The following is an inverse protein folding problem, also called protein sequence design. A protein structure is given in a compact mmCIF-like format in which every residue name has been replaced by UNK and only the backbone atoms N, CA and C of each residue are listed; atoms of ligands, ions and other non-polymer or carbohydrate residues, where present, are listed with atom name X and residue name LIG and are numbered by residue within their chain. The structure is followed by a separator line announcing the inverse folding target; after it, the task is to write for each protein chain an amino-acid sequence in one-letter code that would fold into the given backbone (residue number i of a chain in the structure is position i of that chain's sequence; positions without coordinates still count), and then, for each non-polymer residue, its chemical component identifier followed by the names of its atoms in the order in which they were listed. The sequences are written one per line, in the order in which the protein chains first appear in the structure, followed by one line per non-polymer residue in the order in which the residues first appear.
data_IF_494226657754
#
_entry.id   IF_494226657754
#
_cell.length_a   1.000
_cell.length_b   1.000
_cell.length_c   1.000
_cell.angle_alpha   90.00
_cell.angle_beta   90.00
_cell.angle_gamma   90.00
#
_symmetry.space_group_name_H-M   'P 1'
#
loop_
_entity.id
_entity.type
_entity.pdbx_description
1 polymer ?
#
# COMPACT_ATOMS: atom_id res chain seq x y z
N UNK A 1 -41.85 10.80 9.11
CA UNK A 1 -41.52 10.71 8.17
C UNK A 1 -40.97 11.78 6.89
N UNK A 2 -39.51 11.32 7.50
CA UNK A 2 -38.59 12.20 6.67
C UNK A 2 -37.03 11.69 7.16
N UNK A 3 -36.97 10.07 6.78
CA UNK A 3 -35.77 9.59 6.40
C UNK A 3 -35.01 10.59 5.08
N UNK A 4 -34.20 11.35 5.56
CA UNK A 4 -33.12 12.53 4.73
C UNK A 4 -32.33 11.39 4.61
N UNK A 5 -32.37 10.06 4.16
CA UNK A 5 -31.52 9.02 3.86
C UNK A 5 -30.81 10.18 2.78
N UNK A 6 -30.14 11.31 2.64
CA UNK A 6 -28.90 11.50 1.77
C UNK A 6 -27.86 10.79 2.49
N UNK A 7 -28.23 9.93 1.27
CA UNK A 7 -26.78 9.19 0.93
C UNK A 7 -25.75 10.21 -0.14
N UNK A 8 -25.41 11.34 0.76
CA UNK A 8 -24.32 12.17 0.18
C UNK A 8 -22.80 11.63 0.87
N UNK A 9 -22.57 10.99 -0.41
CA UNK A 9 -20.79 10.11 0.20
C UNK A 9 -20.07 10.99 0.65
N UNK A 10 -20.48 11.40 1.66
CA UNK A 10 -19.26 12.51 2.72
C UNK A 10 -17.90 12.12 2.49
N UNK A 11 -17.39 12.72 1.89
CA UNK A 11 -16.13 12.29 1.67
C UNK A 11 -15.49 12.22 3.13
N UNK A 12 -14.98 11.52 3.67
CA UNK A 12 -14.88 11.11 4.95
C UNK A 12 -13.44 10.82 4.69
N UNK A 13 -12.78 11.42 5.88
CA UNK A 13 -10.82 10.98 6.09
C UNK A 13 -11.15 9.71 6.51
N UNK A 14 -10.73 8.62 5.76
CA UNK A 14 -10.97 6.83 5.94
C UNK A 14 -10.37 6.61 7.58
N UNK A 15 -9.05 7.37 8.11
CA UNK A 15 -8.41 7.79 8.85
C UNK A 15 -9.11 8.47 10.59
N UNK A 16 -9.72 9.43 9.79
CA UNK A 16 -10.04 10.03 11.20
C UNK A 16 -11.76 10.10 11.61
N UNK A 17 -12.32 9.67 10.70
CA UNK A 17 -13.92 9.44 10.04
C UNK A 17 -14.26 11.13 10.11
N UNK A 18 -13.84 11.95 9.46
CA UNK A 18 -13.95 13.77 10.01
C UNK A 18 -14.05 14.10 8.31
N UNK A 19 -15.08 14.93 8.40
CA UNK A 19 -15.11 16.04 6.87
C UNK A 19 -14.18 16.59 6.38
N UNK A 20 -13.63 17.05 5.12
CA UNK A 20 -13.24 17.30 4.51
C UNK A 20 -12.97 19.63 5.00
N UNK A 21 -14.11 19.56 5.63
CA UNK A 21 -14.31 21.28 5.67
C UNK A 21 -13.71 21.49 7.33
N UNK A 22 -13.13 20.23 8.04
CA UNK A 22 -13.31 20.49 9.76
C UNK A 22 -11.97 21.16 9.79
N UNK A 23 -10.82 21.45 8.88
CA UNK A 23 -9.20 21.37 9.07
C UNK A 23 -9.02 22.51 8.16
N UNK A 24 -9.62 22.93 7.22
CA UNK A 24 -9.30 23.69 5.63
C UNK A 24 -8.21 22.99 4.81
N UNK A 25 -8.43 21.58 5.09
CA UNK A 25 -7.34 20.57 4.98
C UNK A 25 -7.81 19.29 3.99
N UNK A 26 -7.94 19.59 2.05
CA UNK A 26 -8.02 19.09 1.74
C UNK A 26 -8.36 17.26 1.59
N UNK A 27 -9.05 16.26 1.26
CA UNK A 27 -8.49 15.18 1.13
C UNK A 27 -7.67 14.98 0.14
N UNK A 28 -6.78 13.93 0.17
CA UNK A 28 -5.98 13.70 -0.82
C UNK A 28 -6.15 12.01 -1.35
N UNK A 29 -6.24 11.99 -2.60
CA UNK A 29 -5.84 10.13 -3.07
C UNK A 29 -5.13 9.59 -2.34
N UNK A 30 -5.02 8.48 -1.90
CA UNK A 30 -3.57 7.84 -1.63
C UNK A 30 -2.85 6.91 -3.14
N UNK A 31 -3.32 7.08 -3.71
CA UNK A 31 -2.74 6.72 -4.76
C UNK A 31 -2.32 5.00 -5.07
N UNK A 32 -3.17 4.24 -3.91
CA UNK A 32 -3.26 2.91 -4.21
C UNK A 32 -4.22 2.17 -4.69
N UNK A 33 -4.29 0.97 -4.20
CA UNK A 33 -5.40 0.53 -5.42
C UNK A 33 -6.93 0.30 -5.01
N UNK A 34 -6.76 1.01 -3.59
CA UNK A 34 -8.27 1.15 -2.83
C UNK A 34 -9.08 2.52 -3.91
N UNK A 35 -10.81 2.04 -3.78
CA UNK A 35 -11.72 2.90 -4.29
C UNK A 35 -12.32 3.62 -3.68
N UNK A 36 -13.06 4.21 -3.99
CA UNK A 36 -13.75 5.25 -2.81
C UNK A 36 -13.77 5.74 -1.96
N UNK A 37 -14.60 6.05 -0.51
CA UNK A 37 -14.03 6.55 0.53
C UNK A 37 -12.73 6.25 1.10
N UNK A 38 -12.57 4.71 0.80
CA UNK A 38 -11.34 4.11 1.01
C UNK A 38 -9.59 4.80 0.28
N UNK A 39 -10.48 5.54 -0.70
CA UNK A 39 -8.93 6.06 -1.75
C UNK A 39 -8.35 7.36 -0.93
N UNK A 40 -9.39 7.89 0.01
CA UNK A 40 -8.91 9.58 0.47
C UNK A 40 -9.11 9.71 1.89
N UNK A 41 -7.88 10.63 2.04
CA UNK A 41 -7.64 10.92 3.65
C UNK A 41 -7.11 12.38 3.51
N UNK A 42 -6.93 12.86 5.00
CA UNK A 42 -6.92 14.11 5.01
C UNK A 42 -5.44 13.77 4.80
N UNK A 43 -4.57 15.08 4.21
CA UNK A 43 -3.17 14.78 3.98
C UNK A 43 -2.28 14.64 5.47
N UNK A 44 -2.37 15.65 6.24
CA UNK A 44 -1.64 15.51 8.03
C UNK A 44 -2.09 13.64 8.35
N UNK A 45 -3.18 13.40 7.93
CA UNK A 45 -3.65 12.41 8.51
C UNK A 45 -2.72 10.84 7.93
N UNK A 46 -2.71 11.00 6.31
CA UNK A 46 -2.08 9.85 5.95
C UNK A 46 -0.92 9.93 5.90
N UNK A 47 -0.42 11.42 5.88
CA UNK A 47 1.05 11.68 6.14
C UNK A 47 1.55 11.17 7.55
N UNK A 48 1.00 10.97 8.52
CA UNK A 48 0.98 10.86 9.96
C UNK A 48 1.20 9.30 10.24
N UNK A 49 0.14 8.40 9.77
CA UNK A 49 0.09 7.46 9.24
C UNK A 49 0.56 6.62 8.76
N UNK A 50 1.25 7.06 8.19
CA UNK A 50 2.33 6.34 6.53
C UNK A 50 3.68 5.98 7.93
N UNK A 51 4.18 7.46 8.13
CA UNK A 51 4.90 7.80 8.76
C UNK A 51 5.52 7.04 10.44
N UNK A 52 4.28 6.62 10.99
CA UNK A 52 4.38 5.88 12.22
C UNK A 52 4.52 4.28 11.43
N UNK A 53 3.84 3.86 10.92
CA UNK A 53 4.09 2.66 9.59
C UNK A 53 5.57 2.47 9.48
N UNK A 54 6.09 3.21 8.98
CA UNK A 54 7.49 3.15 8.43
C UNK A 54 7.55 2.99 6.94
N UNK A 55 6.55 2.55 6.33
CA UNK A 55 6.35 2.29 4.72
C UNK A 55 5.08 2.93 4.53
N UNK A 56 5.54 2.96 2.86
CA UNK A 56 4.17 3.42 2.32
C UNK A 56 3.25 1.93 1.56
N UNK A 57 2.83 0.92 2.11
CA UNK A 57 1.98 -0.33 1.62
C UNK A 57 1.15 0.47 2.06
N UNK A 58 -0.26 0.26 1.56
CA UNK A 58 -1.38 0.67 2.17
C UNK A 58 -1.97 -0.84 2.51
N UNK A 59 -2.45 -0.92 3.89
CA UNK A 59 -3.07 -1.95 4.57
C UNK A 59 -4.21 -2.82 3.86
N UNK A 60 -4.97 -2.18 3.20
CA UNK A 60 -6.26 -2.87 2.82
C UNK A 60 -6.11 -3.20 1.62
N UNK A 61 -5.20 -3.33 0.68
CA UNK A 61 -4.96 -3.52 -0.49
C UNK A 61 -3.71 -3.91 -1.06
N UNK A 62 -2.79 -3.79 0.02
CA UNK A 62 -1.03 -4.35 -0.22
C UNK A 62 -0.91 -3.27 -1.29
N UNK A 63 -0.71 -2.51 -1.74
CA UNK A 63 -0.13 -1.90 -3.02
C UNK A 63 0.47 -0.75 -2.32
N UNK A 64 0.74 0.19 -2.80
CA UNK A 64 2.06 1.41 -2.77
C UNK A 64 1.23 2.59 -2.79
N UNK A 65 0.82 3.13 -1.58
CA UNK A 65 0.20 4.67 -1.83
C UNK A 65 1.26 5.59 -2.41
N UNK A 66 0.97 6.44 -3.34
CA UNK A 66 2.43 7.22 -4.05
C UNK A 66 2.36 8.34 -3.80
N UNK A 67 1.01 8.96 -2.90
CA UNK A 67 0.69 10.44 -2.79
C UNK A 67 1.14 10.50 -1.17
N UNK A 68 1.78 9.93 -0.50
CA UNK A 68 1.84 9.77 1.36
C UNK A 68 3.20 10.11 0.82
N UNK A 69 3.90 11.13 1.04
CA UNK A 69 5.47 11.62 1.26
C UNK A 69 5.98 11.48 2.75
N UNK A 70 7.34 10.53 2.59
CA UNK A 70 8.08 9.77 3.74
C UNK A 70 8.14 8.71 4.28
N UNK A 71 7.52 7.93 3.61
CA UNK A 71 7.39 6.31 4.68
C UNK A 71 8.80 5.74 4.60
N UNK A 72 9.62 5.86 3.70
CA UNK A 72 10.70 5.68 3.45
C UNK A 72 11.98 5.76 3.93
N UNK A 73 12.12 6.89 5.23
CA UNK A 73 13.22 7.06 5.92
C UNK A 73 13.10 6.24 7.11
N UNK A 74 13.92 4.97 6.52
CA UNK A 74 14.26 3.36 6.93
C UNK A 74 15.30 4.44 8.52
N UNK A 75 14.40 3.58 9.32
CA UNK A 75 15.03 3.72 10.65
C UNK A 75 16.16 2.13 10.31
N UNK A 76 16.70 2.09 9.46
CA UNK A 76 18.33 0.96 9.80
C UNK A 76 19.50 1.51 9.56
N UNK A 77 19.60 2.25 10.95
CA UNK A 77 21.05 2.99 11.44
C UNK A 77 21.15 2.53 12.42
N UNK A 78 21.86 1.40 13.06
CA UNK A 78 22.29 1.84 14.66
C UNK A 78 23.35 3.03 14.65
N UNK A 79 22.62 4.01 15.84
CA UNK A 79 23.55 5.50 15.97
C UNK A 79 25.29 5.07 16.28
N UNK A 80 25.70 5.48 14.94
CA UNK A 80 26.84 5.85 14.93
C UNK A 80 27.33 6.92 14.17
N UNK A 81 27.20 7.73 15.09
CA UNK A 81 28.10 9.22 14.69
C UNK A 81 29.21 9.49 14.53
N UNK A 82 29.44 9.74 13.16
CA UNK A 82 30.62 10.90 12.61
C UNK A 82 30.70 10.64 11.15
N UNK A 83 30.37 11.51 10.19
CA UNK A 83 31.15 12.35 9.31
C UNK A 83 31.96 11.54 8.50
N UNK A 84 32.11 11.53 6.84
CA UNK A 84 32.37 12.43 5.75
C UNK A 84 31.55 12.26 4.77
N UNK A 85 32.02 13.41 3.77
CA UNK A 85 31.14 13.67 2.74
C UNK A 85 32.20 13.18 1.42
N UNK A 86 31.72 12.72 0.36
CA UNK A 86 32.68 12.83 -0.89
C UNK A 86 31.03 12.64 -2.27
N UNK A 87 31.57 12.92 -2.98
CA UNK A 87 30.82 13.21 -4.10
C UNK A 87 30.88 12.24 -5.35
N UNK A 88 29.95 11.27 -6.23
CA UNK A 88 29.74 10.35 -6.75
C UNK A 88 28.45 10.33 -7.14
N UNK A 89 28.64 10.76 -8.59
CA UNK A 89 27.57 10.31 -9.33
C UNK A 89 27.34 9.49 -9.74
N UNK A 90 25.79 8.42 -9.69
CA UNK A 90 25.49 7.73 -10.85
C UNK A 90 24.15 6.90 -11.03
N UNK A 91 23.48 7.17 -11.47
CA UNK A 91 22.36 6.13 -11.39
C UNK A 91 21.05 6.53 -10.98
N UNK A 92 19.81 6.73 -11.41
CA UNK A 92 18.92 6.82 -11.86
C UNK A 92 18.71 5.57 -12.17
N UNK A 93 18.58 4.12 -11.90
CA UNK A 93 17.61 3.47 -12.49
C UNK A 93 17.32 1.81 -11.59
N UNK A 94 16.70 1.60 -10.99
CA UNK A 94 16.11 0.19 -11.01
C UNK A 94 15.40 0.01 -9.21
N UNK A 95 14.60 1.33 -9.41
CA UNK A 95 13.88 0.65 -8.08
C UNK A 95 11.99 0.58 -8.82
N UNK A 96 12.24 0.31 -9.84
CA UNK A 96 10.91 -0.14 -10.90
C UNK A 96 10.77 -2.04 -10.77
N UNK A 97 11.74 -3.06 -10.81
CA UNK A 97 11.42 -4.44 -11.16
C UNK A 97 11.01 -5.32 -9.89
N UNK A 98 11.34 -5.26 -8.75
CA UNK A 98 10.77 -6.16 -7.74
C UNK A 98 9.38 -6.25 -7.46
N UNK A 99 8.60 -5.14 -8.14
CA UNK A 99 6.62 -5.07 -7.61
C UNK A 99 6.16 -6.04 -8.83
N UNK A 100 6.61 -6.73 -10.00
CA UNK A 100 6.46 -7.63 -11.17
C UNK A 100 6.72 -8.76 -10.47
N UNK A 101 6.38 -9.89 -9.92
CA UNK A 101 5.15 -9.66 -10.25
C UNK A 101 4.95 -11.01 -9.00
N UNK A 102 4.04 -10.50 -7.62
CA UNK A 102 3.96 -11.67 -6.53
C UNK A 102 2.90 -12.37 -7.07
N UNK A 103 1.94 -11.85 -7.88
CA UNK A 103 0.51 -12.27 -8.35
C UNK A 103 1.43 -13.70 -9.32
N UNK A 104 2.26 -13.24 -10.25
CA UNK A 104 2.86 -14.54 -11.07
C UNK A 104 3.80 -15.32 -10.10
N UNK A 105 4.44 -15.09 -8.92
CA UNK A 105 4.81 -15.84 -8.31
C UNK A 105 3.90 -16.64 -7.80
N UNK A 106 2.74 -15.83 -7.00
CA UNK A 106 1.50 -16.88 -6.53
C UNK A 106 1.40 -18.00 -7.70
N UNK A 107 0.82 -17.41 -8.46
CA UNK A 107 0.27 -18.17 -10.09
C UNK A 107 1.50 -19.70 -10.71
N UNK A 108 2.85 -19.43 -10.43
CA UNK A 108 3.81 -20.24 -10.89
C UNK A 108 3.99 -20.78 -9.59
N UNK A 109 3.11 -20.99 -8.13
CA UNK A 109 3.48 -22.10 -7.18
C UNK A 109 2.19 -23.04 -7.26
N UNK A 110 0.68 -22.12 -7.60
CA UNK A 110 -0.46 -23.19 -7.52
C UNK A 110 -0.45 -24.03 -8.88
N UNK A 111 0.13 -23.50 -10.33
CA UNK A 111 0.39 -24.35 -11.36
C UNK A 111 1.60 -25.31 -10.93
N UNK A 112 2.23 -25.39 -10.47
CA UNK A 112 3.45 -26.21 -9.26
C UNK A 112 2.65 -27.34 -8.78
N UNK A 113 1.82 -26.84 -7.78
CA UNK A 113 1.28 -27.82 -6.91
C UNK A 113 0.21 -28.83 -7.76
N UNK A 114 -0.64 -28.13 -9.20
CA UNK A 114 -1.74 -28.59 -9.31
C UNK A 114 -1.12 -29.66 -10.28
N UNK A 115 -0.16 -29.85 -10.92
CA UNK A 115 1.25 -30.48 -11.53
C UNK A 115 1.34 -32.12 -10.92
N UNK A 116 1.86 -31.71 -9.61
CA UNK A 116 2.45 -32.24 -8.95
C UNK A 116 1.16 -33.19 -8.31
N UNK A 117 0.32 -32.27 -7.81
CA UNK A 117 -0.68 -33.10 -6.52
C UNK A 117 -1.96 -33.71 -7.51
N UNK A 118 -2.40 -33.03 -8.75
CA UNK A 118 -3.32 -33.76 -9.31
C UNK A 118 -3.23 -35.24 -10.37
N UNK A 119 -1.98 -35.82 -10.56
CA UNK A 119 -1.50 -37.53 -11.04
C UNK A 119 -1.59 -38.13 -9.75
N UNK A 120 -1.51 -37.50 -8.35
CA UNK A 120 -1.29 -38.41 -7.01
C UNK A 120 -2.60 -38.89 -7.01
N UNK A 121 -3.60 -37.62 -6.71
CA UNK A 121 -5.23 -37.87 -6.92
C UNK A 121 -5.93 -38.61 -8.12
N UNK A 122 -5.48 -38.34 -8.98
CA UNK A 122 -5.77 -39.16 -10.22
C UNK A 122 -5.77 -40.23 -9.96
N UNK A 123 -4.42 -40.87 -9.21
CA UNK A 123 -4.05 -42.33 -9.48
C UNK A 123 -4.94 -43.03 -8.18
N UNK A 124 -4.83 -42.47 -6.86
CA UNK A 124 -5.84 -42.62 -5.96
C UNK A 124 -7.14 -43.00 -5.93
N UNK A 125 -7.69 -41.73 -7.07
CA UNK A 125 -9.12 -42.41 -7.62
C UNK A 125 -9.56 -43.57 -8.50
N UNK A 126 -8.67 -43.67 -9.30
CA UNK A 126 -8.65 -44.84 -10.46
C UNK A 126 -8.51 -46.28 -9.92
N UNK A 127 -7.86 -46.36 -8.09
CA UNK A 127 -7.46 -47.82 -7.88
C UNK A 127 -8.37 -47.94 -6.84
#
# INVERSE_FOLDING_TARGET
MSHIDLEQGTDQCRICQLEVRSYGQGLIELGCSCKDDLAFAHRQCAETWFKLKGNEVCEICHSVARNVAGGNEMIEEEVAVAVAVEEGRGGDASAREERASWTWLMYIIVLMLLIIIWPFIYVSINE
#
